data_IF_389609509098
#
_entry.id   IF_389609509098
#
_cell.length_a   1.000
_cell.length_b   1.000
_cell.length_c   1.000
_cell.angle_alpha   90.00
_cell.angle_beta   90.00
_cell.angle_gamma   90.00
#
_symmetry.space_group_name_H-M   'P 1'
#
loop_
_entity.id
_entity.type
_entity.pdbx_description
1 polymer ?
#
# COMPACT_ATOMS: atom_id res chain seq x y z
N UNK A 1 13.46 -16.02 10.09
CA UNK A 1 14.93 -15.37 10.72
C UNK A 1 16.01 -15.62 9.86
N UNK A 2 16.22 -16.75 10.34
CA UNK A 2 17.99 -17.10 9.52
C UNK A 2 17.59 -17.06 8.11
N UNK A 3 16.88 -16.95 7.07
CA UNK A 3 16.72 -16.67 5.57
C UNK A 3 17.34 -15.12 5.41
N UNK A 4 16.56 -14.33 6.53
CA UNK A 4 17.03 -12.80 6.13
C UNK A 4 17.99 -12.87 6.65
N UNK A 5 18.80 -13.09 7.59
CA UNK A 5 19.92 -13.14 8.19
C UNK A 5 21.24 -13.41 7.57
N UNK A 6 21.06 -14.74 6.58
CA UNK A 6 21.72 -15.73 5.21
C UNK A 6 21.49 -14.65 3.92
N UNK A 7 20.60 -14.18 3.50
CA UNK A 7 20.85 -13.00 2.84
C UNK A 7 21.85 -11.47 3.07
N UNK A 8 21.48 -11.12 4.52
CA UNK A 8 22.65 -9.94 4.72
C UNK A 8 23.62 -10.29 4.75
N UNK A 9 24.35 -11.47 5.14
CA UNK A 9 25.67 -11.57 5.15
C UNK A 9 26.25 -11.97 3.41
N UNK A 10 25.52 -13.08 3.17
CA UNK A 10 26.02 -13.34 1.53
C UNK A 10 26.03 -11.81 0.69
N UNK A 11 25.15 -11.23 0.87
CA UNK A 11 25.59 -9.71 0.36
C UNK A 11 26.17 -8.94 0.96
N UNK A 12 26.60 -8.78 1.89
CA UNK A 12 27.47 -8.27 3.01
C UNK A 12 26.08 -6.84 3.46
N UNK A 13 25.02 -6.88 3.25
CA UNK A 13 24.09 -5.77 3.06
C UNK A 13 24.04 -4.66 4.28
N UNK A 14 24.30 -3.42 4.20
CA UNK A 14 24.64 -2.74 5.09
C UNK A 14 23.89 -1.46 4.65
N UNK A 15 24.20 -0.20 5.63
CA UNK A 15 23.25 0.88 5.10
C UNK A 15 24.81 1.92 4.22
N UNK A 16 25.57 1.07 4.22
CA UNK A 16 26.60 1.82 3.15
C UNK A 16 26.90 0.87 2.04
N UNK A 17 26.82 -0.38 1.45
CA UNK A 17 26.93 -1.32 1.08
C UNK A 17 26.01 -1.30 -0.36
N UNK A 18 25.98 -0.40 -1.30
CA UNK A 18 25.10 -0.07 -2.56
C UNK A 18 25.11 -1.45 -3.59
N UNK A 19 26.72 -1.60 -3.78
CA UNK A 19 26.91 -2.53 -4.74
C UNK A 19 26.29 -4.23 -4.03
N UNK A 20 26.71 -4.80 -2.59
CA UNK A 20 25.56 -5.86 -2.34
C UNK A 20 24.42 -5.55 -2.32
N UNK A 21 23.58 -4.55 -2.39
CA UNK A 21 21.99 -4.49 -2.78
C UNK A 21 21.79 -4.37 -4.09
N UNK A 22 22.54 -3.32 -5.08
CA UNK A 22 22.38 -3.77 -6.59
C UNK A 22 22.60 -5.19 -6.97
N UNK A 23 23.55 -5.83 -6.65
CA UNK A 23 24.09 -7.54 -7.08
C UNK A 23 22.70 -8.54 -6.38
N UNK A 24 22.57 -7.91 -5.14
CA UNK A 24 21.20 -8.82 -4.69
C UNK A 24 19.77 -8.60 -5.57
N UNK A 25 19.09 -7.32 -5.94
CA UNK A 25 18.17 -6.43 -6.97
C UNK A 25 18.21 -7.16 -8.34
N UNK A 26 19.35 -7.33 -8.84
CA UNK A 26 19.83 -7.95 -9.61
C UNK A 26 18.93 -9.57 -10.31
N UNK A 27 19.65 -10.32 -8.81
CA UNK A 27 19.46 -11.59 -9.25
C UNK A 27 17.80 -11.74 -8.65
N UNK A 28 17.69 -11.15 -7.97
CA UNK A 28 15.56 -11.01 -7.63
C UNK A 28 15.05 -11.43 -8.77
N UNK A 29 15.30 -10.03 -9.83
CA UNK A 29 14.56 -10.13 -11.07
C UNK A 29 15.09 -10.97 -12.11
N UNK A 30 16.05 -11.64 -12.04
CA UNK A 30 15.97 -12.72 -12.91
C UNK A 30 15.27 -13.84 -12.78
N UNK A 31 14.74 -14.15 -14.05
CA UNK A 31 13.53 -15.31 -13.85
C UNK A 31 14.00 -16.41 -13.15
N UNK A 32 13.09 -17.42 -12.62
CA UNK A 32 13.63 -18.37 -12.04
C UNK A 32 14.90 -18.68 -11.26
N UNK A 33 15.36 -17.46 -11.13
CA UNK A 33 16.39 -17.38 -9.80
C UNK A 33 15.17 -17.60 -8.01
N UNK A 34 16.27 -18.79 -7.32
CA UNK A 34 16.14 -18.93 -5.89
C UNK A 34 16.31 -17.52 -4.90
N UNK A 35 16.64 -16.53 -5.83
CA UNK A 35 16.52 -14.93 -5.04
C UNK A 35 15.12 -14.06 -5.30
N UNK A 36 14.21 -14.84 -5.79
CA UNK A 36 12.78 -14.13 -5.96
C UNK A 36 11.94 -14.60 -5.54
N UNK A 37 12.06 -14.93 -4.15
CA UNK A 37 11.00 -14.99 -2.80
C UNK A 37 10.30 -13.96 -2.28
N UNK A 38 9.52 -14.16 -1.46
CA UNK A 38 8.40 -12.68 -0.60
C UNK A 38 9.32 -12.34 0.28
N UNK A 39 10.41 -13.49 0.69
CA UNK A 39 11.36 -13.36 2.16
C UNK A 39 12.53 -12.12 0.94
N UNK A 40 12.95 -12.55 0.17
CA UNK A 40 13.84 -11.90 -0.51
C UNK A 40 13.13 -10.12 -1.00
N UNK A 41 12.11 -10.14 -1.34
CA UNK A 41 11.27 -9.04 -1.27
C UNK A 41 11.12 -8.26 -0.36
N UNK A 42 10.90 -8.81 0.98
CA UNK A 42 10.92 -8.40 1.94
C UNK A 42 12.38 -7.57 2.50
N UNK A 43 13.41 -8.59 2.34
CA UNK A 43 14.81 -8.31 2.63
C UNK A 43 15.15 -6.64 1.95
N UNK A 44 15.32 -6.81 0.29
CA UNK A 44 15.26 -6.00 -0.26
C UNK A 44 14.61 -4.90 0.17
N UNK A 45 13.56 -4.68 0.21
CA UNK A 45 12.34 -3.51 0.79
C UNK A 45 13.18 -2.87 2.53
N UNK A 46 13.71 -3.54 3.06
CA UNK A 46 14.77 -3.30 3.90
C UNK A 46 15.40 -1.78 4.07
N UNK A 47 16.50 -2.28 2.66
CA UNK A 47 17.44 -1.83 2.25
C UNK A 47 17.10 -0.68 1.56
N UNK A 48 16.30 -0.37 0.83
CA UNK A 48 15.96 0.35 0.07
C UNK A 48 15.11 1.93 0.47
N UNK A 49 15.56 2.43 -0.28
CA UNK A 49 15.03 4.23 -0.16
C UNK A 49 13.76 4.24 0.46
N UNK A 50 13.56 4.90 1.53
CA UNK A 50 12.18 4.74 2.45
C UNK A 50 11.43 3.34 2.27
N UNK A 51 12.27 2.32 2.10
CA UNK A 51 11.91 0.81 2.17
C UNK A 51 10.67 0.71 1.71
N UNK A 52 10.51 1.39 0.20
CA UNK A 52 9.13 1.40 -0.60
C UNK A 52 9.24 0.12 -0.99
N UNK A 53 8.21 -0.17 -1.70
CA UNK A 53 8.00 -1.85 -2.95
C UNK A 53 7.77 -0.60 -4.39
N UNK A 54 8.79 -1.07 -4.66
CA UNK A 54 8.78 -0.17 -6.11
C UNK A 54 8.97 -1.34 -7.58
N UNK A 55 7.98 -1.41 -8.41
CA UNK A 55 8.57 -1.99 -9.80
C UNK A 55 8.72 -1.55 -10.76
N UNK A 56 9.09 -1.35 -12.27
CA UNK A 56 9.11 -0.77 -13.13
C UNK A 56 8.21 -1.32 -13.99
N UNK A 57 7.90 -0.65 -15.70
CA UNK A 57 6.90 -1.41 -16.48
C UNK A 57 7.11 -2.89 -16.94
N UNK A 58 8.44 -3.42 -16.50
CA UNK A 58 8.64 -4.66 -16.98
C UNK A 58 8.51 -5.90 -15.55
N UNK A 59 7.73 -5.37 -14.95
CA UNK A 59 7.35 -5.72 -13.24
C UNK A 59 9.28 -6.09 -12.62
N UNK A 60 10.33 -5.64 -12.31
CA UNK A 60 10.99 -6.01 -11.82
C UNK A 60 11.48 -4.73 -10.84
N UNK A 61 11.80 -5.61 -9.71
CA UNK A 61 11.86 -4.17 -8.57
C UNK A 61 13.06 -3.41 -8.90
N UNK A 62 12.78 -1.88 -8.72
CA UNK A 62 13.61 -0.77 -9.00
C UNK A 62 13.70 0.01 -7.76
N UNK A 63 13.32 -0.34 -6.66
CA UNK A 63 13.62 0.41 -5.93
C UNK A 63 14.84 0.72 -5.23
N UNK A 64 15.07 2.51 -5.38
CA UNK A 64 16.57 2.34 -5.04
C UNK A 64 17.29 2.19 -3.49
N UNK A 65 18.78 2.53 -3.90
CA UNK A 65 19.48 1.63 -2.36
C UNK A 65 18.88 3.12 -1.27
N UNK A 66 18.60 2.96 -0.14
CA UNK A 66 18.78 3.55 0.77
C UNK A 66 19.93 4.12 1.64
N UNK A 67 20.69 4.82 1.11
CA UNK A 67 22.23 5.17 1.49
C UNK A 67 22.01 5.41 3.14
N UNK A 68 22.87 5.21 3.73
CA UNK A 68 23.15 5.81 5.30
C UNK A 68 21.71 5.98 6.23
N UNK A 69 20.58 5.58 5.50
CA UNK A 69 19.27 5.66 5.86
C UNK A 69 18.32 4.16 6.03
N UNK A 70 18.36 3.40 5.69
CA UNK A 70 17.80 1.87 5.54
C UNK A 70 18.52 0.66 5.73
N UNK A 71 18.48 0.05 6.84
CA UNK A 71 18.75 -1.23 7.27
C UNK A 71 17.71 -2.26 7.99
N UNK A 72 17.95 -3.36 8.09
CA UNK A 72 17.24 -4.81 8.62
C UNK A 72 18.07 -4.40 10.10
N UNK A 73 17.17 -3.29 11.21
CA UNK A 73 18.01 -3.82 12.67
C UNK A 73 16.60 -4.65 13.30
N UNK A 74 17.53 -4.60 14.48
CA UNK A 74 17.06 -5.17 16.15
C UNK A 74 15.50 -4.68 16.04
N UNK A 75 15.39 -3.66 15.99
CA UNK A 75 13.88 -2.71 16.76
C UNK A 75 13.11 -3.80 15.40
N UNK A 76 13.70 -3.65 13.96
CA UNK A 76 12.48 -4.43 13.36
C UNK A 76 12.53 -6.11 13.54
N UNK A 77 13.47 -5.85 13.58
CA UNK A 77 13.34 -7.78 13.96
C UNK A 77 12.76 -8.33 14.97
N UNK A 78 12.92 -7.17 15.97
CA UNK A 78 11.84 -7.50 17.66
C UNK A 78 10.12 -7.61 17.27
N UNK A 79 10.31 -6.66 16.18
CA UNK A 79 8.97 -6.42 16.00
C UNK A 79 8.15 -7.43 14.99
N UNK A 80 9.10 -7.68 14.27
CA UNK A 80 9.05 -9.00 13.60
C UNK A 80 8.21 -10.00 13.84
N UNK A 81 9.27 -10.59 15.09
CA UNK A 81 8.85 -11.75 16.06
C UNK A 81 7.64 -11.33 16.65
N UNK A 82 7.48 -10.05 17.26
CA UNK A 82 6.48 -10.00 18.12
C UNK A 82 5.22 -9.73 17.49
N UNK A 83 5.30 -9.87 15.75
CA UNK A 83 3.67 -9.11 15.16
C UNK A 83 3.50 -10.99 14.49
N UNK A 84 4.49 -11.64 14.51
CA UNK A 84 3.99 -12.93 14.02
C UNK A 84 2.89 -13.72 14.89
N UNK A 85 2.65 -13.88 16.16
CA UNK A 85 1.80 -14.75 16.94
C UNK A 85 0.67 -13.61 16.83
N UNK A 86 0.45 -12.46 16.35
CA UNK A 86 -0.47 -11.77 15.97
C UNK A 86 -1.42 -12.12 14.77
N UNK A 87 -0.71 -12.66 14.12
CA UNK A 87 -1.27 -12.90 12.82
C UNK A 87 -1.47 -14.44 12.16
N UNK A 88 -1.58 -14.79 13.44
CA UNK A 88 -1.83 -16.68 13.09
C UNK A 88 -3.18 -17.21 13.02
N UNK A 89 -4.14 -16.29 13.14
CA UNK A 89 -5.76 -16.04 12.71
C UNK A 89 -6.24 -15.41 12.01
N UNK A 90 -5.30 -14.76 10.86
CA UNK A 90 -5.42 -14.01 9.84
C UNK A 90 -5.72 -14.78 8.64
N UNK A 91 -5.91 -14.87 7.57
CA UNK A 91 -6.24 -14.88 6.27
C UNK A 91 -5.87 -14.54 5.06
N UNK A 92 -4.77 -14.73 4.48
CA UNK A 92 -4.14 -13.38 3.83
C UNK A 92 -4.47 -14.13 2.09
N UNK A 93 -5.75 -13.40 1.58
CA UNK A 93 -5.83 -13.35 0.20
C UNK A 93 -5.04 -12.46 -0.72
N UNK A 94 -4.85 -12.98 -2.25
CA UNK A 94 -4.22 -11.97 -3.42
C UNK A 94 -5.52 -12.32 -4.14
N UNK A 95 -6.77 -11.38 -4.11
CA UNK A 95 -7.76 -11.53 -5.09
C UNK A 95 -7.89 -10.05 -5.99
N UNK A 96 -8.98 -10.10 -6.54
CA UNK A 96 -9.61 -8.82 -6.96
C UNK A 96 -10.44 -8.24 -6.02
N UNK A 97 -10.81 -7.53 -5.47
CA UNK A 97 -12.36 -7.38 -4.63
C UNK A 97 -13.11 -7.22 -5.13
N UNK A 98 -13.69 -7.39 -6.65
CA UNK A 98 -14.87 -7.75 -7.33
C UNK A 98 -15.29 -9.29 -7.38
N UNK A 99 -14.15 -9.73 -7.06
CA UNK A 99 -14.40 -11.44 -6.72
C UNK A 99 -14.97 -11.46 -5.22
N UNK A 100 -14.46 -10.62 -4.94
CA UNK A 100 -14.61 -10.93 -3.02
C UNK A 100 -16.22 -11.59 -3.03
N UNK A 101 -16.42 -12.55 -2.65
CA UNK A 101 -18.07 -12.74 -2.23
C UNK A 101 -18.14 -12.07 -0.59
N UNK A 102 -19.50 -11.69 -0.95
CA UNK A 102 -19.87 -11.11 0.78
C UNK A 102 -21.19 -11.76 1.20
N UNK A 103 -20.88 -13.17 0.49
CA UNK A 103 -22.01 -14.12 1.05
C UNK A 103 -21.40 -15.00 2.27
N UNK A 104 -22.10 -14.92 3.77
CA UNK A 104 -21.58 -15.51 4.88
C UNK A 104 -21.14 -14.22 5.82
N UNK A 105 -21.09 -13.07 4.99
CA UNK A 105 -20.32 -11.99 6.07
C UNK A 105 -22.08 -12.02 6.71
N UNK A 106 -21.86 -10.76 7.66
CA UNK A 106 -22.91 -10.10 8.29
C UNK A 106 -22.96 -9.27 9.06
N UNK A 107 -24.10 -8.28 9.80
CA UNK A 107 -23.54 -7.24 10.64
C UNK A 107 -22.86 -6.89 11.59
N UNK A 108 -22.63 -8.31 11.93
CA UNK A 108 -21.17 -8.51 12.94
C UNK A 108 -20.18 -8.04 12.43
N UNK A 109 -19.55 -8.22 10.93
CA UNK A 109 -18.47 -7.93 10.80
C UNK A 109 -18.35 -6.89 10.13
N UNK A 110 -17.21 -6.37 9.54
CA UNK A 110 -16.71 -5.07 9.29
C UNK A 110 -15.82 -5.53 7.77
N UNK A 111 -16.28 -3.94 7.53
CA UNK A 111 -15.35 -3.90 5.80
C UNK A 111 -14.25 -2.64 6.38
N UNK A 112 -12.97 -2.73 6.03
CA UNK A 112 -11.62 -1.36 6.16
C UNK A 112 -11.92 -1.41 4.39
N UNK A 113 -11.70 -0.54 3.71
CA UNK A 113 -10.98 -0.40 2.26
C UNK A 113 -10.04 0.83 2.16
N UNK A 114 -9.13 0.39 1.80
CA UNK A 114 -7.71 1.41 1.44
C UNK A 114 -7.30 1.06 -0.09
N UNK A 115 -8.12 1.90 -0.71
CA UNK A 115 -8.09 1.74 -2.44
C UNK A 115 -6.74 2.48 -3.08
N UNK A 116 -6.22 2.14 -4.39
CA UNK A 116 -5.31 3.27 -4.35
C UNK A 116 -6.40 4.79 -4.84
N UNK A 117 -6.11 5.63 -4.41
CA UNK A 117 -6.48 7.05 -4.85
C UNK A 117 -6.71 7.65 -5.93
N UNK A 118 -7.98 7.61 -6.19
CA UNK A 118 -8.18 8.38 -8.01
C UNK A 118 -7.24 9.48 -8.64
N UNK A 119 -7.26 10.39 -7.39
CA UNK A 119 -6.76 12.04 -7.74
C UNK A 119 -5.05 11.79 -7.32
N UNK A 120 -4.40 10.78 -6.62
CA UNK A 120 -2.99 10.79 -6.34
C UNK A 120 -2.31 9.59 -7.18
N UNK A 121 -3.50 8.91 -7.88
CA UNK A 121 -2.67 7.67 -8.74
C UNK A 121 -1.03 8.13 -9.58
N UNK A 122 -1.42 9.35 -10.22
CA UNK A 122 -0.64 9.92 -11.09
C UNK A 122 1.36 9.85 -10.11
N UNK A 123 1.21 10.19 -9.51
CA UNK A 123 2.26 10.40 -8.35
C UNK A 123 2.83 8.53 -7.44
N UNK A 124 1.42 7.98 -6.94
CA UNK A 124 1.92 6.14 -7.06
C UNK A 124 2.74 5.51 -8.23
N UNK A 125 1.98 5.55 -9.62
CA UNK A 125 2.10 5.06 -10.73
C UNK A 125 3.02 5.42 -11.47
N UNK A 126 4.21 6.07 -10.89
CA UNK A 126 4.90 6.69 -11.45
C UNK A 126 6.39 5.24 -11.92
N UNK A 127 5.98 4.47 -12.98
CA UNK A 127 6.53 3.32 -13.53
C UNK A 127 5.45 1.78 -13.70
N UNK A 128 3.97 2.24 -13.27
CA UNK A 128 3.00 1.44 -13.49
C UNK A 128 2.75 1.16 -15.20
N UNK A 129 2.36 0.05 -15.47
CA UNK A 129 1.67 -0.10 -17.21
C UNK A 129 0.44 0.75 -16.92
N UNK A 130 -0.12 1.42 -17.89
CA UNK A 130 -1.57 1.91 -17.96
C UNK A 130 -2.42 0.55 -17.17
N UNK A 131 -2.31 -0.57 -16.99
CA UNK A 131 -3.07 -1.84 -17.13
C UNK A 131 -3.17 -2.07 -15.85
N UNK A 132 -2.63 -1.70 -14.95
CA UNK A 132 -2.38 -1.62 -13.34
C UNK A 132 -2.78 -0.06 -12.63
N UNK A 133 -3.11 1.31 -13.21
CA UNK A 133 -3.42 1.85 -12.98
C UNK A 133 -4.88 1.89 -12.21
N UNK A 134 -4.94 2.82 -11.24
CA UNK A 134 -6.73 2.74 -10.61
C UNK A 134 -7.36 4.00 -11.69
N UNK A 135 -8.63 4.31 -12.12
CA UNK A 135 -9.32 4.76 -12.81
C UNK A 135 -10.73 4.69 -12.15
N UNK A 136 -11.30 5.61 -12.73
CA UNK A 136 -12.97 6.04 -12.66
C UNK A 136 -13.63 4.94 -12.86
N UNK A 137 -13.21 3.92 -13.82
CA UNK A 137 -14.09 2.44 -13.42
C UNK A 137 -14.08 0.99 -12.59
N UNK A 138 -12.53 1.43 -11.70
CA UNK A 138 -11.89 1.28 -10.44
C UNK A 138 -13.25 1.60 -9.38
N UNK A 139 -12.50 2.89 -9.47
CA UNK A 139 -13.44 3.95 -8.40
C UNK A 139 -15.19 3.88 -8.31
N UNK A 140 -15.40 3.10 -9.54
CA UNK A 140 -17.26 3.23 -9.20
C UNK A 140 -17.27 1.50 -9.04
N UNK A 141 -16.61 0.97 -9.09
CA UNK A 141 -16.63 -0.45 -8.73
C UNK A 141 -16.44 -0.69 -7.18
N UNK A 142 -15.52 -0.07 -6.74
CA UNK A 142 -15.20 -0.03 -5.56
C UNK A 142 -16.76 0.47 -5.03
N UNK A 143 -17.10 1.43 -5.05
CA UNK A 143 -18.50 2.13 -4.92
C UNK A 143 -19.63 0.95 -4.67
N UNK A 144 -19.90 0.19 -5.81
CA UNK A 144 -20.89 -0.55 -6.01
C UNK A 144 -20.70 -1.70 -4.82
N UNK A 145 -19.48 -2.33 -4.77
CA UNK A 145 -19.02 -2.85 -3.85
C UNK A 145 -19.70 -2.46 -2.38
N UNK A 146 -19.37 -1.48 -2.08
CA UNK A 146 -19.73 -0.53 -0.66
C UNK A 146 -21.23 -0.25 -0.54
N UNK A 147 -22.21 -0.02 -1.66
CA UNK A 147 -23.59 0.36 -1.63
C UNK A 147 -24.13 -1.51 -1.26
N UNK A 148 -23.18 -2.23 -2.51
CA UNK A 148 -24.22 -3.88 -2.01
C UNK A 148 -23.42 -4.37 -0.44
N UNK A 149 -21.95 -3.98 0.11
CA UNK A 149 -22.20 -3.84 1.78
C UNK A 149 -23.37 -3.64 2.47
N UNK A 150 -23.75 -2.33 2.09
CA UNK A 150 -24.85 -2.00 2.56
C UNK A 150 -26.34 -2.51 3.10
N UNK A 151 -26.68 -2.87 1.51
CA UNK A 151 -27.46 -2.98 1.52
C UNK A 151 -27.63 -4.73 2.04
N UNK A 152 -26.62 -5.23 1.92
CA UNK A 152 -26.36 -6.60 2.92
C UNK A 152 -26.87 -5.95 4.43
N UNK A 153 -26.56 -4.71 5.37
CA UNK A 153 -26.56 -4.24 6.69
C UNK A 153 -24.76 -4.53 7.19
N UNK A 154 -23.85 -4.67 6.32
CA UNK A 154 -22.71 -4.76 6.72
C UNK A 154 -22.01 -3.25 7.02
N UNK A 155 -21.37 -3.25 8.22
CA UNK A 155 -20.60 -2.14 8.40
C UNK A 155 -19.39 -1.75 7.30
N UNK A 156 -18.82 -1.10 7.33
CA UNK A 156 -17.63 -0.38 6.34
C UNK A 156 -17.32 0.85 6.74
N UNK A 157 -15.81 1.03 6.25
CA UNK A 157 -15.19 2.30 6.36
C UNK A 157 -14.13 2.10 5.12
N UNK A 158 -14.06 3.43 4.35
CA UNK A 158 -13.14 3.60 3.44
C UNK A 158 -12.34 4.93 3.44
N UNK A 159 -10.82 4.90 3.63
CA UNK A 159 -10.28 5.95 3.31
C UNK A 159 -10.01 6.68 1.66
N UNK A 160 -9.91 7.73 1.45
CA UNK A 160 -10.11 8.46 0.24
C UNK A 160 -9.44 9.62 0.45
N UNK A 161 -8.98 10.58 -0.83
CA UNK A 161 -8.64 11.66 -1.09
C UNK A 161 -9.53 12.22 -1.35
N UNK A 162 -10.59 13.19 -1.18
CA UNK A 162 -11.67 14.17 -1.51
C UNK A 162 -10.69 15.25 -2.28
N UNK A 163 -9.42 16.19 -1.67
CA UNK A 163 -8.67 17.16 -2.41
C UNK A 163 -7.35 16.46 -1.91
N UNK A 164 -6.62 16.69 -3.77
CA UNK A 164 -5.38 16.56 -3.44
C UNK A 164 -4.35 17.20 -4.61
N UNK A 165 -3.66 18.88 -3.96
CA UNK A 165 -3.16 19.71 -4.79
C UNK A 165 -4.32 20.19 -5.38
N UNK A 166 -4.46 19.85 -6.73
CA UNK A 166 -5.38 21.24 -8.05
C UNK A 166 -6.38 20.01 -8.07
N UNK A 167 -6.55 19.17 -7.89
CA UNK A 167 -6.98 17.64 -8.55
C UNK A 167 -7.84 17.72 -7.15
N UNK A 168 -9.65 17.46 -7.32
CA UNK A 168 -11.29 17.28 -6.68
C UNK A 168 -11.83 15.95 -7.29
N UNK A 169 -11.66 14.93 -6.43
CA UNK A 169 -12.42 13.56 -6.14
C UNK A 169 -14.02 13.71 -6.26
N UNK A 170 -14.60 14.62 -7.12
CA UNK A 170 -15.94 15.16 -7.06
C UNK A 170 -16.79 13.37 -7.07
N UNK A 171 -16.40 12.12 -7.72
CA UNK A 171 -17.15 11.07 -8.03
C UNK A 171 -17.19 10.70 -6.64
N UNK A 172 -16.12 10.58 -5.76
CA UNK A 172 -16.12 9.86 -4.52
C UNK A 172 -17.47 10.70 -3.40
N UNK A 173 -17.02 12.20 -3.46
CA UNK A 173 -17.92 13.29 -2.65
C UNK A 173 -19.31 13.12 -3.22
N UNK A 174 -19.94 13.06 -4.30
CA UNK A 174 -21.27 12.88 -4.55
C UNK A 174 -21.53 11.39 -4.21
N UNK A 175 -20.91 10.83 -4.34
CA UNK A 175 -21.28 9.22 -4.21
C UNK A 175 -21.65 9.33 -2.38
N UNK A 176 -21.13 10.02 -1.99
CA UNK A 176 -20.79 9.28 -0.78
C UNK A 176 -21.89 9.99 0.12
N UNK A 177 -21.89 11.43 -0.63
CA UNK A 177 -23.35 12.87 -0.13
C UNK A 177 -24.32 11.81 -0.76
N UNK A 178 -24.79 11.43 -1.72
CA UNK A 178 -26.49 11.09 -2.39
C UNK A 178 -26.82 9.82 -1.47
N UNK A 179 -25.80 9.17 -1.19
CA UNK A 179 -25.99 7.81 0.03
C UNK A 179 -25.95 8.12 1.16
N UNK A 180 -26.20 9.29 1.66
CA UNK A 180 -26.16 9.86 3.03
C UNK A 180 -24.53 8.93 3.77
N UNK A 181 -23.98 8.88 3.21
CA UNK A 181 -22.35 8.01 4.14
C UNK A 181 -22.06 9.53 4.79
N UNK A 182 -21.43 9.08 6.06
CA UNK A 182 -20.81 9.86 7.05
C UNK A 182 -19.50 10.05 6.31
N UNK A 183 -18.71 11.41 5.97
CA UNK A 183 -17.33 11.86 5.59
C UNK A 183 -16.73 13.02 6.77
N UNK A 184 -15.73 11.98 7.80
CA UNK A 184 -14.97 12.39 8.60
C UNK A 184 -13.29 12.97 7.98
N UNK A 185 -12.76 13.94 8.13
CA UNK A 185 -11.93 14.32 7.46
C UNK A 185 -10.54 13.91 8.54
N UNK A 186 -9.98 13.31 8.20
CA UNK A 186 -8.34 12.58 8.88
C UNK A 186 -7.57 13.89 8.78
N UNK A 187 -7.10 14.41 10.20
CA UNK A 187 -6.08 15.05 10.04
C UNK A 187 -4.65 14.47 9.80
N UNK A 188 -4.55 14.38 8.73
CA UNK A 188 -2.76 13.21 8.34
C UNK A 188 -2.07 14.49 8.29
N UNK A 189 -0.66 13.60 9.41
CA UNK A 189 0.46 15.04 8.72
C UNK A 189 1.80 13.46 8.26
N UNK A 190 1.63 14.12 6.63
CA UNK A 190 2.24 13.57 6.00
C UNK A 190 3.73 14.37 5.77
N UNK A 191 4.32 15.16 6.30
CA UNK A 191 5.47 15.68 6.48
C UNK A 191 6.71 15.38 6.55
N UNK A 192 6.45 13.78 7.19
CA UNK A 192 7.92 12.79 7.16
C UNK A 192 7.97 12.43 5.99
N UNK A 193 7.24 12.37 4.74
CA UNK A 193 6.94 11.56 3.83
C UNK A 193 6.84 12.17 2.22
N UNK A 194 7.30 13.73 2.43
CA UNK A 194 6.86 14.29 1.08
C UNK A 194 8.49 15.29 1.33
N UNK A 195 8.60 15.66 0.12
CA UNK A 195 9.53 16.36 -0.39
C UNK A 195 9.49 18.15 0.31
N UNK A 196 10.36 19.14 0.59
CA UNK A 196 10.27 19.99 1.09
C UNK A 196 9.58 21.21 0.61
N UNK A 197 9.66 20.93 -1.02
CA UNK A 197 8.54 21.39 -2.19
C UNK A 197 7.33 20.97 -1.59
N UNK A 198 6.81 19.80 -1.74
CA UNK A 198 5.30 19.58 -1.33
C UNK A 198 4.78 19.98 0.03
N UNK A 199 5.73 20.25 1.08
CA UNK A 199 5.13 20.37 1.79
C UNK A 199 4.42 22.63 2.25
N UNK A 200 4.81 22.91 1.46
CA UNK A 200 4.15 24.32 1.05
C UNK A 200 3.01 24.44 -0.11
N UNK A 201 1.74 24.47 0.48
CA UNK A 201 0.80 25.06 0.50
C UNK A 201 -0.76 24.81 -0.49
N UNK A 202 0.16 23.39 -0.61
CA UNK A 202 -1.55 22.72 -1.07
C UNK A 202 -2.31 21.68 -0.19
N UNK A 203 -3.73 22.31 0.35
CA UNK A 203 -4.54 21.42 0.93
C UNK A 203 -4.72 19.91 0.76
N UNK A 204 -3.92 19.03 1.11
CA UNK A 204 -4.68 17.45 0.77
C UNK A 204 -5.82 16.93 1.82
N UNK A 205 -7.17 16.97 1.78
CA UNK A 205 -7.98 16.48 2.24
C UNK A 205 -8.32 14.91 2.09
N UNK A 206 -7.75 13.92 3.27
CA UNK A 206 -7.44 13.05 3.16
C UNK A 206 -9.05 12.55 3.94
N UNK A 207 -10.02 11.96 3.79
CA UNK A 207 -11.45 11.54 4.52
C UNK A 207 -11.68 10.34 5.12
N UNK A 208 -12.40 9.22 6.12
CA UNK A 208 -12.86 8.26 6.22
C UNK A 208 -14.30 8.44 5.79
N UNK A 209 -14.77 7.52 4.87
CA UNK A 209 -16.01 7.46 4.40
C UNK A 209 -16.84 6.42 5.39
N UNK A 210 -17.98 6.73 5.86
CA UNK A 210 -18.62 5.13 6.35
C UNK A 210 -19.87 5.16 6.33
N UNK A 211 -20.92 4.03 6.40
CA UNK A 211 -21.84 3.42 6.46
C UNK A 211 -22.45 3.96 7.51
N UNK A 212 -22.36 4.04 8.71
CA UNK A 212 -22.59 3.83 10.08
C UNK A 212 -22.05 5.19 10.88
N UNK A 213 -22.90 5.73 12.00
CA UNK A 213 -22.66 6.68 12.93
C UNK A 213 -21.16 6.05 13.56
#
# INVERSE_FOLDING_TARGET
MDYIDKRIEEFNLSKTNEEGYLKYRELYNNEGSEYSTPLDLFTLTRFSYNQIIRFNNKMEFNAAFGKNRSSYNDNMRNNTIAFQPKIQDVQFLSTDFRLFDLDGYTKDDFIYVDPPYLIANADYNAGRTAKLSWNVNDEKAIQRFLDNATERGLKWSMSNFIKHKDKVNILTEEWAINNNYNIYNIKADYSKLTTKAERIGDPTLEVLITNYN
#
